data_IF_034772251295
#
_entry.id   IF_034772251295
#
_cell.length_a   1.000
_cell.length_b   1.000
_cell.length_c   1.000
_cell.angle_alpha   90.00
_cell.angle_beta   90.00
_cell.angle_gamma   90.00
#
_symmetry.space_group_name_H-M   'P 1'
#
loop_
_entity.id
_entity.type
_entity.pdbx_description
1 polymer ?
#
# COMPACT_ATOMS: atom_id res chain seq x y z
N UNK A 1 28.19 -1.20 15.03
CA UNK A 1 27.32 -2.39 14.68
C UNK A 1 26.16 -2.32 13.93
N UNK A 2 26.38 -2.73 12.39
CA UNK A 2 24.75 -2.33 12.13
C UNK A 2 24.03 -3.77 11.29
N UNK A 3 23.48 -3.63 12.01
CA UNK A 3 22.18 -4.90 12.02
C UNK A 3 20.93 -4.48 10.49
N UNK A 4 20.29 -5.52 10.10
CA UNK A 4 19.51 -5.65 9.00
C UNK A 4 18.29 -6.53 9.78
N UNK A 5 17.20 -6.04 9.49
CA UNK A 5 15.92 -6.24 10.36
C UNK A 5 14.89 -5.95 9.03
N UNK A 6 14.46 -7.46 9.04
CA UNK A 6 12.99 -7.22 7.77
C UNK A 6 11.54 -6.46 8.73
N UNK A 7 11.86 -6.07 9.93
CA UNK A 7 10.76 -5.08 10.44
C UNK A 7 11.52 -4.19 11.64
N UNK A 8 10.79 -3.40 12.04
CA UNK A 8 10.63 -2.61 12.89
C UNK A 8 11.00 -2.73 14.12
N UNK A 9 12.26 -3.04 14.74
CA UNK A 9 12.34 -3.43 15.95
C UNK A 9 11.27 -2.70 17.56
N UNK A 10 10.89 -3.79 18.24
CA UNK A 10 9.95 -2.85 19.38
C UNK A 10 10.92 -2.08 20.51
N UNK A 11 12.35 -2.01 20.57
CA UNK A 11 12.87 -2.17 21.86
C UNK A 11 13.63 -0.60 20.95
N UNK A 12 13.86 0.46 21.04
CA UNK A 12 14.56 1.53 20.30
C UNK A 12 14.67 2.52 21.58
N UNK A 13 16.30 2.91 22.03
CA UNK A 13 16.84 3.83 22.99
C UNK A 13 16.62 4.62 22.91
N UNK A 14 17.36 5.04 21.61
CA UNK A 14 17.50 6.43 20.92
C UNK A 14 17.31 6.87 19.80
N UNK A 15 17.37 8.39 19.51
CA UNK A 15 16.70 8.76 18.41
C UNK A 15 17.43 8.58 17.24
N UNK A 16 17.80 7.62 15.93
CA UNK A 16 18.54 7.89 15.40
C UNK A 16 18.75 6.49 15.07
N UNK A 17 18.81 5.62 16.18
CA UNK A 17 19.12 4.08 16.36
C UNK A 17 19.11 3.10 15.24
N UNK A 18 17.70 3.40 14.86
CA UNK A 18 17.05 2.72 13.70
C UNK A 18 16.69 3.54 12.75
N UNK A 19 17.04 3.24 11.25
CA UNK A 19 16.93 3.99 9.66
C UNK A 19 16.02 2.70 8.62
N UNK A 20 15.23 3.49 8.45
CA UNK A 20 14.52 2.48 7.36
C UNK A 20 14.91 3.21 5.79
N UNK A 21 15.23 2.19 4.82
CA UNK A 21 15.38 2.65 3.60
C UNK A 21 13.66 2.29 2.80
N UNK A 22 13.33 3.71 2.29
CA UNK A 22 11.97 3.88 1.92
C UNK A 22 11.78 4.53 0.25
N UNK A 23 11.00 3.22 -0.46
CA UNK A 23 11.03 3.58 -1.51
C UNK A 23 10.00 5.16 -1.65
N UNK A 24 10.65 6.11 -1.51
CA UNK A 24 9.58 7.06 -2.08
C UNK A 24 9.38 8.34 -3.17
N UNK A 25 9.50 7.70 -4.37
CA UNK A 25 8.94 8.27 -5.74
C UNK A 25 8.09 8.24 -5.58
N UNK A 26 7.26 9.42 -5.69
CA UNK A 26 5.80 9.61 -6.09
C UNK A 26 5.03 8.93 -7.26
N UNK A 27 5.69 8.23 -7.60
CA UNK A 27 4.99 8.12 -9.44
C UNK A 27 5.50 6.73 -9.63
N UNK A 28 5.96 6.04 -8.35
CA UNK A 28 6.11 4.41 -8.44
C UNK A 28 4.41 3.50 -8.85
N UNK A 29 4.38 2.86 -8.99
CA UNK A 29 3.00 1.76 -8.65
C UNK A 29 3.65 0.32 -8.03
N UNK A 30 2.54 0.21 -7.30
CA UNK A 30 2.61 -0.70 -6.36
C UNK A 30 1.54 -1.34 -6.26
N UNK A 31 1.74 -3.17 -6.54
CA UNK A 31 0.92 -3.98 -6.28
C UNK A 31 0.50 -3.94 -4.80
N UNK A 32 -0.94 -4.15 -4.67
CA UNK A 32 -1.06 -4.56 -3.15
C UNK A 32 -2.41 -5.45 -3.07
N UNK A 33 -2.89 -5.90 -2.54
CA UNK A 33 -4.58 -6.88 -2.06
C UNK A 33 -5.50 -6.15 -1.94
N UNK A 34 -7.15 -6.59 -1.85
CA UNK A 34 -7.82 -5.92 -1.53
C UNK A 34 -8.37 -6.26 -0.37
N UNK A 35 -9.22 -6.05 0.40
CA UNK A 35 -9.64 -6.17 1.43
C UNK A 35 -10.85 -7.60 1.12
N UNK A 36 -11.63 -6.99 0.22
CA UNK A 36 -13.00 -6.99 -0.40
C UNK A 36 -13.00 -7.65 -1.61
N UNK A 37 -13.75 -7.23 -2.51
CA UNK A 37 -13.87 -7.23 -4.19
C UNK A 37 -13.91 -5.74 -4.90
N UNK A 38 -13.35 -5.21 -5.99
CA UNK A 38 -13.15 -3.96 -6.80
C UNK A 38 -14.17 -4.06 -7.62
N UNK A 39 -14.64 -3.66 -8.47
CA UNK A 39 -15.51 -3.24 -9.75
C UNK A 39 -14.31 -2.61 -10.78
N UNK A 40 -14.74 -2.80 -12.38
CA UNK A 40 -13.86 -2.53 -12.69
C UNK A 40 -14.72 -0.45 -12.96
N UNK A 41 -15.80 -0.50 -12.39
CA UNK A 41 -16.13 1.17 -12.24
C UNK A 41 -14.91 2.01 -11.11
N UNK A 42 -14.25 0.89 -10.09
CA UNK A 42 -14.01 1.76 -9.12
C UNK A 42 -12.33 1.85 -9.86
N UNK A 43 -11.59 1.76 -10.91
CA UNK A 43 -10.45 1.62 -11.54
C UNK A 43 -10.64 3.62 -11.86
N UNK A 44 -9.36 4.11 -11.36
CA UNK A 44 -9.46 5.49 -11.50
C UNK A 44 -10.05 5.96 -10.38
N UNK A 45 -10.81 5.39 -9.46
CA UNK A 45 -10.87 5.90 -8.18
C UNK A 45 -9.73 5.87 -6.77
N UNK A 46 -10.13 6.38 -5.88
CA UNK A 46 -9.10 6.53 -4.57
C UNK A 46 -9.89 5.37 -3.80
N UNK A 47 -8.51 5.03 -3.10
CA UNK A 47 -9.15 3.90 -1.93
C UNK A 47 -8.61 4.20 -0.72
N UNK A 48 -8.35 4.05 0.44
CA UNK A 48 -7.69 3.59 2.12
C UNK A 48 -6.93 2.60 2.03
N UNK A 49 -5.92 3.04 2.93
CA UNK A 49 -5.44 1.63 3.50
C UNK A 49 -5.96 0.55 4.26
N UNK A 50 -5.87 -0.52 4.19
CA UNK A 50 -6.53 -1.31 5.30
C UNK A 50 -4.77 -1.74 6.40
N UNK A 51 -4.98 -1.65 7.63
CA UNK A 51 -3.80 -2.04 8.12
C UNK A 51 -4.25 -2.83 8.71
N UNK A 52 -2.81 -3.79 8.68
CA UNK A 52 -3.19 -5.01 10.02
C UNK A 52 -1.86 -5.29 9.91
N UNK A 53 -1.17 -5.42 11.40
CA UNK A 53 0.34 -5.54 12.42
C UNK A 53 0.71 -6.82 10.88
N UNK A 54 2.19 -6.65 10.72
CA UNK A 54 2.68 -7.79 9.70
C UNK A 54 3.02 -8.62 10.65
N UNK A 55 3.93 -9.67 10.30
CA UNK A 55 4.35 -10.36 10.69
C UNK A 55 6.03 -10.35 11.27
N UNK A 56 6.24 -10.21 12.08
CA UNK A 56 7.86 -9.92 12.71
C UNK A 56 8.78 -11.27 12.35
N UNK A 57 7.71 -12.21 12.33
CA UNK A 57 9.03 -13.41 12.03
C UNK A 57 9.57 -13.61 10.19
N UNK A 58 8.75 -13.18 9.20
CA UNK A 58 9.00 -13.16 8.07
C UNK A 58 9.21 -12.32 7.67
N UNK A 59 8.93 -10.85 8.31
CA UNK A 59 8.76 -9.20 8.06
C UNK A 59 8.21 -8.87 7.06
N UNK A 60 6.97 -9.63 6.59
CA UNK A 60 6.58 -9.55 5.50
C UNK A 60 4.87 -8.14 6.49
N UNK A 61 4.16 -7.62 5.21
CA UNK A 61 3.19 -6.90 5.64
C UNK A 61 1.84 -7.49 5.20
N UNK A 62 1.54 -7.07 6.29
CA UNK A 62 -0.01 -7.50 5.86
C UNK A 62 -1.61 -5.86 5.29
N UNK A 63 -0.77 -5.03 5.24
CA UNK A 63 -1.22 -4.00 4.91
C UNK A 63 -1.81 -4.04 3.39
N UNK A 64 -3.51 -3.84 3.87
CA UNK A 64 -4.39 -3.91 2.06
C UNK A 64 -4.95 -2.47 1.69
N UNK A 65 -5.44 -2.38 0.41
CA UNK A 65 -6.56 -1.40 0.18
C UNK A 65 -8.18 -1.85 1.03
N UNK A 66 -8.75 -0.83 1.12
CA UNK A 66 -10.01 -1.04 1.35
C UNK A 66 -11.02 -1.58 0.24
N UNK A 67 -12.10 -2.15 0.45
CA UNK A 67 -12.80 -2.48 -1.15
C UNK A 67 -13.78 -1.19 -1.03
N UNK A 68 -13.66 -0.48 -0.72
CA UNK A 68 -14.68 0.46 -1.01
C UNK A 68 -14.33 2.02 -1.76
N UNK A 69 -14.29 2.35 -2.69
CA UNK A 69 -13.57 3.59 -3.39
C UNK A 69 -14.09 4.93 -3.39
N UNK A 70 -13.13 5.87 -3.01
CA UNK A 70 -14.03 7.03 -2.47
C UNK A 70 -13.51 8.46 -3.89
N UNK A 71 -13.74 9.72 -3.69
CA UNK A 71 -12.87 10.57 -4.55
C UNK A 71 -11.43 11.27 -3.84
N UNK A 72 -11.52 10.94 -2.69
CA UNK A 72 -10.00 11.12 -2.39
C UNK A 72 -9.47 9.96 -1.26
N UNK A 73 -8.66 9.93 -1.65
CA UNK A 73 -8.72 8.67 -0.50
C UNK A 73 -6.34 8.43 -0.31
N UNK A 74 -5.78 7.70 0.02
CA UNK A 74 -4.43 7.00 0.30
C UNK A 74 -3.75 7.12 -0.82
N UNK A 75 -4.44 6.15 -1.47
CA UNK A 75 -4.21 5.39 -2.91
C UNK A 75 -5.21 5.93 -3.94
N UNK A 76 -4.38 5.87 -5.15
CA UNK A 76 -5.57 5.22 -6.32
C UNK A 76 -4.98 4.37 -7.16
N UNK A 77 -6.36 3.95 -7.45
CA UNK A 77 -6.58 2.54 -8.09
C UNK A 77 -6.18 2.79 -9.51
N UNK A 78 -4.85 2.29 -9.99
CA UNK A 78 -4.67 2.21 -11.82
C UNK A 78 -5.31 1.30 -12.08
N UNK A 79 -4.89 -0.17 -11.68
CA UNK A 79 -5.40 -1.09 -12.96
C UNK A 79 -5.80 -2.49 -11.87
N UNK A 80 -5.95 -3.66 -12.46
CA UNK A 80 -5.61 -5.01 -11.62
C UNK A 80 -4.22 -5.84 -12.02
N UNK A 81 -3.84 -6.52 -11.25
CA UNK A 81 -2.37 -6.93 -11.17
C UNK A 81 -2.61 -7.41 -12.40
N UNK A 82 -1.25 -8.03 -13.06
CA UNK A 82 -1.32 -8.97 -14.54
C UNK A 82 -0.55 -10.21 -13.53
N UNK A 83 -0.94 -11.05 -12.56
CA UNK A 83 -0.53 -12.19 -12.13
C UNK A 83 -2.02 -12.77 -12.24
N UNK A 84 -2.02 -13.80 -12.61
CA UNK A 84 -3.45 -14.89 -12.72
C UNK A 84 -3.68 -15.16 -11.75
N UNK A 85 -3.51 -15.53 -10.62
CA UNK A 85 -3.68 -16.08 -9.27
C UNK A 85 -4.89 -15.24 -9.41
N UNK A 86 -4.97 -13.85 -8.36
CA UNK A 86 -5.67 -12.81 -8.19
C UNK A 86 -5.88 -11.82 -9.12
N UNK A 87 -6.32 -11.46 -10.15
CA UNK A 87 -6.15 -10.55 -10.94
C UNK A 87 -7.35 -10.11 -11.35
N UNK A 88 -8.94 -10.93 -10.84
CA UNK A 88 -10.14 -11.07 -11.53
C UNK A 88 -10.95 -9.72 -10.43
N UNK A 89 -11.45 -8.94 -11.70
CA UNK A 89 -12.19 -7.96 -10.75
C UNK A 89 -13.63 -8.51 -10.47
N UNK A 90 -14.05 -8.16 -9.02
CA UNK A 90 -15.35 -8.65 -8.27
C UNK A 90 -14.96 -9.95 -7.44
N UNK A 91 -13.90 -10.79 -7.45
CA UNK A 91 -13.56 -11.63 -6.72
C UNK A 91 -12.99 -11.11 -5.44
N UNK A 92 -13.19 -12.23 -4.27
CA UNK A 92 -12.87 -11.54 -2.93
C UNK A 92 -11.14 -11.45 -3.00
N UNK A 93 -10.56 -10.72 -2.30
CA UNK A 93 -9.21 -10.41 -1.87
C UNK A 93 -8.15 -10.10 -3.45
N UNK A 94 -8.60 -9.39 -4.35
CA UNK A 94 -8.40 -8.98 -6.08
C UNK A 94 -6.95 -8.31 -5.54
N UNK A 95 -5.72 -8.52 -6.24
CA UNK A 95 -4.48 -7.85 -6.44
C UNK A 95 -4.65 -6.90 -7.58
N UNK A 96 -4.28 -5.59 -6.85
CA UNK A 96 -4.65 -4.09 -7.39
C UNK A 96 -3.35 -3.42 -7.62
N UNK A 97 -3.66 -2.79 -8.54
CA UNK A 97 -2.14 -1.39 -9.11
C UNK A 97 -2.68 -0.76 -8.07
N UNK A 98 -1.62 -0.07 -7.50
CA UNK A 98 -2.11 1.60 -7.11
C UNK A 98 -0.88 2.27 -7.24
N UNK A 99 -1.28 3.80 -7.69
CA UNK A 99 -0.58 5.01 -7.47
C UNK A 99 -0.69 5.69 -5.46
N UNK A 100 0.55 5.88 -5.36
CA UNK A 100 0.33 7.01 -3.75
C UNK A 100 -0.24 8.26 -4.59
N UNK A 101 -1.31 8.53 -3.60
CA UNK A 101 -2.46 9.71 -4.08
C UNK A 101 -1.20 11.05 -2.86
N UNK A 102 -1.63 10.41 -1.78
CA UNK A 102 -0.95 11.47 -0.93
C UNK A 102 0.69 11.27 -0.28
N UNK A 103 1.29 11.70 -1.16
CA UNK A 103 2.47 11.79 -1.29
C UNK A 103 3.03 13.01 -1.00
N UNK A 104 4.37 13.39 -0.45
CA UNK A 104 4.67 14.62 0.47
C UNK A 104 5.40 15.48 -0.98
N UNK A 105 5.67 14.65 -2.14
CA UNK A 105 6.59 14.99 -3.34
C UNK A 105 5.26 15.69 -4.28
N UNK A 106 4.08 15.12 -3.66
CA UNK A 106 2.97 15.61 -4.56
C UNK A 106 2.15 16.55 -4.18
N UNK A 107 1.70 17.18 -4.72
CA UNK A 107 0.42 18.41 -4.79
C UNK A 107 -0.74 17.82 -4.77
N UNK A 108 -1.46 17.34 -3.67
CA UNK A 108 -2.85 16.62 -3.99
C UNK A 108 -3.59 17.53 -4.00
N UNK A 109 -3.56 19.08 -3.49
CA UNK A 109 -5.03 20.07 -4.20
C UNK A 109 -3.78 21.04 -4.54
N UNK A 110 -5.01 22.02 -4.94
CA UNK A 110 -4.71 22.96 -5.65
C UNK A 110 -4.75 24.25 -4.70
N UNK A 111 -4.13 25.11 -4.74
CA UNK A 111 -3.65 25.95 -3.43
C UNK A 111 -4.95 27.14 -3.99
#
# INVERSE_FOLDING_TARGET
EVTHSAHFPAAQTATGDIVAFVEDNPFNLYEVQCTGSLARSDIGACVDIAYTAGSTLSGQSKAEVVSSSAATANYRLVGVSKDPENNELGSANVNMIVLINEHAYKIEAGV
#
